data_IF_290511909616
#
_entry.id   IF_290511909616
#
_cell.length_a   1.000
_cell.length_b   1.000
_cell.length_c   1.000
_cell.angle_alpha   90.00
_cell.angle_beta   90.00
_cell.angle_gamma   90.00
#
_symmetry.space_group_name_H-M   'P 1'
#
loop_
_entity.id
_entity.type
_entity.pdbx_description
1 polymer ?
#
# COMPACT_ATOMS: atom_id res chain seq x y z
N UNK A 1 -4.72 1.21 15.32
CA UNK A 1 -5.31 2.65 14.94
C UNK A 1 -6.61 2.47 15.24
N UNK A 2 -7.83 1.61 14.06
CA UNK A 2 -8.90 1.86 14.41
C UNK A 2 -9.85 1.68 15.62
N UNK A 3 -8.74 0.69 16.24
CA UNK A 3 -9.94 0.59 17.86
C UNK A 3 -10.11 1.94 18.74
N UNK A 4 -8.44 2.34 18.78
CA UNK A 4 -7.89 3.73 19.57
C UNK A 4 -8.71 5.01 18.92
N UNK A 5 -8.95 5.06 17.70
CA UNK A 5 -9.76 5.78 17.08
C UNK A 5 -11.51 5.65 17.08
N UNK A 6 -11.77 4.75 17.17
CA UNK A 6 -13.57 4.44 18.07
C UNK A 6 -13.69 3.88 19.15
N UNK A 7 -12.72 4.05 20.02
CA UNK A 7 -12.55 3.81 21.26
C UNK A 7 -13.10 2.06 21.27
N UNK A 8 -13.19 1.47 20.77
CA UNK A 8 -13.86 0.11 20.58
C UNK A 8 -13.05 -1.20 19.67
N UNK A 9 -13.52 -2.29 20.01
CA UNK A 9 -12.39 -3.11 19.24
C UNK A 9 -12.66 -4.06 17.78
N UNK A 10 -12.10 -3.53 16.78
CA UNK A 10 -12.20 -3.31 15.90
C UNK A 10 -11.82 -5.06 15.12
N UNK A 11 -11.63 -5.51 15.02
CA UNK A 11 -10.98 -7.02 14.68
C UNK A 11 -11.52 -7.32 13.21
N UNK A 12 -12.08 -6.61 12.42
CA UNK A 12 -12.99 -7.21 11.04
C UNK A 12 -13.76 -6.35 10.50
N UNK A 13 -13.75 -6.27 8.89
CA UNK A 13 -14.43 -5.29 8.04
C UNK A 13 -15.62 -5.36 8.34
N UNK A 14 -16.65 -5.91 8.89
CA UNK A 14 -17.93 -5.55 9.42
C UNK A 14 -18.16 -4.79 10.64
N UNK A 15 -17.47 -4.94 11.47
CA UNK A 15 -17.30 -3.93 12.52
C UNK A 15 -16.75 -2.44 12.50
N UNK A 16 -15.99 -2.06 11.03
CA UNK A 16 -15.42 -1.49 10.40
C UNK A 16 -16.51 -0.40 9.67
N UNK A 17 -17.48 -1.02 8.96
CA UNK A 17 -18.66 -0.90 8.27
C UNK A 17 -19.44 -0.28 9.31
N UNK A 18 -19.75 -0.73 10.47
CA UNK A 18 -20.40 -0.57 11.42
C UNK A 18 -20.43 1.33 12.14
N UNK A 19 -18.61 0.89 12.43
CA UNK A 19 -18.58 2.62 12.61
C UNK A 19 -18.30 3.44 11.76
N UNK A 20 -18.19 3.32 10.14
CA UNK A 20 -18.47 4.12 9.08
C UNK A 20 -20.01 4.45 8.85
N UNK A 21 -20.98 3.52 9.31
CA UNK A 21 -22.39 3.81 9.69
C UNK A 21 -22.41 5.18 10.53
N UNK A 22 -22.10 4.90 11.67
CA UNK A 22 -22.17 5.70 13.25
C UNK A 22 -21.61 6.50 12.64
N UNK A 23 -20.43 7.02 12.52
CA UNK A 23 -19.78 8.14 11.77
C UNK A 23 -20.73 9.36 11.22
N UNK A 24 -21.39 8.68 9.85
CA UNK A 24 -21.92 9.03 8.80
C UNK A 24 -23.13 9.52 9.21
N UNK A 25 -24.01 8.80 10.52
CA UNK A 25 -25.32 9.41 11.04
C UNK A 25 -24.91 10.16 12.37
N UNK A 26 -23.85 10.76 12.77
CA UNK A 26 -23.37 11.66 13.74
C UNK A 26 -23.09 12.89 13.04
N UNK A 27 -22.49 12.45 11.90
CA UNK A 27 -21.51 13.82 11.08
C UNK A 27 -20.67 14.31 12.31
N UNK A 28 -20.06 13.32 12.79
CA UNK A 28 -19.18 13.53 14.16
C UNK A 28 -18.05 12.78 13.23
N UNK A 29 -16.94 14.08 13.76
CA UNK A 29 -15.05 12.60 13.36
C UNK A 29 -15.04 11.97 14.58
N UNK A 30 -14.59 10.99 14.55
CA UNK A 30 -13.64 10.00 16.26
C UNK A 30 -12.78 10.88 16.88
N UNK A 31 -12.36 10.73 17.42
CA UNK A 31 -11.57 11.28 18.46
C UNK A 31 -10.24 10.94 18.11
N UNK A 32 -9.55 11.28 17.92
CA UNK A 32 -7.68 10.74 19.00
C UNK A 32 -7.29 11.25 19.91
N UNK A 33 -7.37 11.01 20.74
CA UNK A 33 -7.03 11.13 22.31
C UNK A 33 -5.36 11.31 22.35
N UNK A 34 -4.38 9.66 21.98
CA UNK A 34 -2.98 10.04 21.99
C UNK A 34 -2.58 11.49 21.67
N UNK A 35 -1.27 11.51 21.95
CA UNK A 35 -0.33 12.74 21.34
C UNK A 35 -0.56 12.35 19.61
N UNK A 36 -0.40 13.58 19.03
CA UNK A 36 -0.84 13.33 17.56
C UNK A 36 0.71 13.39 16.82
N UNK A 37 0.43 12.67 15.87
CA UNK A 37 1.89 12.52 15.13
C UNK A 37 2.22 13.49 14.22
N UNK A 38 3.67 14.22 14.20
CA UNK A 38 4.15 14.65 12.94
C UNK A 38 4.22 14.36 11.30
N UNK A 39 4.57 13.56 11.05
CA UNK A 39 4.58 12.33 10.18
C UNK A 39 3.91 11.04 10.10
N UNK A 40 2.69 10.93 8.80
CA UNK A 40 2.01 9.64 9.19
C UNK A 40 2.51 8.75 7.58
N UNK A 41 2.89 7.69 7.55
CA UNK A 41 3.21 7.08 6.45
C UNK A 41 2.13 5.77 6.20
N UNK A 42 1.87 5.75 4.79
CA UNK A 42 0.88 4.98 4.23
C UNK A 42 1.50 4.14 3.52
N UNK A 43 1.91 2.82 3.87
CA UNK A 43 2.84 1.73 2.97
C UNK A 43 1.71 1.11 2.50
N UNK A 44 2.18 0.50 1.53
CA UNK A 44 1.19 -0.44 0.75
C UNK A 44 0.15 -0.19 0.39
N UNK A 45 0.02 1.22 -0.23
CA UNK A 45 -1.19 1.73 -0.40
C UNK A 45 -1.74 1.41 -1.97
N UNK A 46 -0.89 0.71 -3.01
CA UNK A 46 -1.31 0.04 -3.71
C UNK A 46 -2.56 -0.85 -3.80
N UNK A 47 -2.93 -1.74 -2.59
CA UNK A 47 -3.87 -2.56 -1.61
C UNK A 47 -4.70 -1.83 -1.06
N UNK A 48 -4.94 -0.78 -0.97
CA UNK A 48 -5.85 0.02 -0.19
C UNK A 48 -7.44 -0.20 -0.96
N UNK A 49 -8.05 -0.22 0.04
CA UNK A 49 -9.58 -0.44 -0.26
C UNK A 49 -10.42 0.60 0.32
N UNK A 50 -11.74 1.03 -0.46
CA UNK A 50 -12.41 2.34 0.18
C UNK A 50 -12.99 2.12 1.50
N UNK A 51 -12.78 0.84 2.19
CA UNK A 51 -13.19 1.52 3.76
C UNK A 51 -12.00 1.81 4.44
N UNK A 52 -10.63 0.90 3.89
CA UNK A 52 -8.90 1.14 4.38
C UNK A 52 -8.84 2.77 4.41
N UNK A 53 -8.89 3.10 2.72
CA UNK A 53 -8.94 4.53 2.70
C UNK A 53 -9.73 5.57 3.59
N UNK A 54 -11.34 5.26 3.65
CA UNK A 54 -11.98 6.23 4.23
C UNK A 54 -11.64 6.11 5.75
N UNK A 55 -10.91 5.12 6.49
CA UNK A 55 -10.38 4.97 7.79
C UNK A 55 -9.01 5.66 7.85
N UNK A 56 -8.29 5.86 6.92
CA UNK A 56 -6.82 6.27 6.68
C UNK A 56 -7.49 8.37 6.58
N UNK A 57 -8.54 8.41 6.03
CA UNK A 57 -8.59 10.15 6.04
C UNK A 57 -9.32 10.65 7.58
N UNK A 58 -10.55 9.22 7.96
CA UNK A 58 -10.44 9.79 9.64
C UNK A 58 -9.73 10.01 10.40
N UNK A 59 -8.48 8.96 10.46
CA UNK A 59 -7.45 9.34 10.99
C UNK A 59 -6.41 10.38 10.90
N UNK A 60 -6.07 10.56 9.86
CA UNK A 60 -5.92 11.68 9.14
C UNK A 60 -6.31 12.93 9.71
N UNK A 61 -7.56 13.35 9.97
CA UNK A 61 -8.35 14.63 10.24
C UNK A 61 -8.24 14.99 11.67
N UNK A 62 -8.61 13.18 12.37
CA UNK A 62 -8.48 13.16 13.89
C UNK A 62 -7.01 13.98 14.48
N UNK A 63 -6.12 13.52 13.88
CA UNK A 63 -4.71 13.69 13.89
C UNK A 63 -4.68 15.25 13.86
N UNK A 64 -4.93 16.05 12.90
CA UNK A 64 -5.08 17.18 12.81
C UNK A 64 -5.62 18.20 13.10
N UNK A 65 -6.89 17.51 13.83
CA UNK A 65 -7.60 18.22 14.91
C UNK A 65 -7.10 18.48 16.36
N UNK A 66 -6.41 17.52 16.57
CA UNK A 66 -5.42 17.19 17.63
C UNK A 66 -4.25 18.08 17.19
N UNK A 67 -3.53 18.27 16.72
CA UNK A 67 -2.84 19.40 16.54
C UNK A 67 -3.15 20.57 15.85
N UNK A 68 -4.54 20.76 16.61
CA UNK A 68 -4.56 22.03 16.44
C UNK A 68 -5.44 23.02 15.27
N UNK A 69 -5.52 22.07 13.94
CA UNK A 69 -5.59 22.09 12.54
C UNK A 69 -4.33 22.43 11.66
N UNK A 70 -3.28 22.02 12.17
CA UNK A 70 -2.22 21.72 11.92
C UNK A 70 -1.95 20.26 11.23
N UNK A 71 -1.48 20.07 10.02
CA UNK A 71 -1.56 18.78 9.16
C UNK A 71 0.01 18.10 9.49
N UNK A 72 -0.52 16.88 9.74
CA UNK A 72 0.80 15.58 9.52
C UNK A 72 1.28 15.93 7.95
N UNK A 73 2.66 15.58 8.08
CA UNK A 73 3.44 15.41 6.40
C UNK A 73 2.60 13.90 6.19
N UNK A 74 2.02 13.59 5.33
CA UNK A 74 2.00 12.20 4.46
C UNK A 74 3.08 11.82 3.47
N UNK A 75 3.17 10.46 4.16
CA UNK A 75 4.44 9.54 3.47
C UNK A 75 3.67 8.79 2.35
N UNK A 76 2.92 8.51 1.49
CA UNK A 76 2.43 7.71 0.47
C UNK A 76 3.22 6.63 -0.23
N UNK A 77 3.41 5.56 0.09
CA UNK A 77 4.19 4.07 -0.46
C UNK A 77 3.83 3.04 -1.39
N UNK A 78 3.89 2.73 -2.11
CA UNK A 78 3.74 1.65 -2.63
C UNK A 78 4.64 1.32 -4.16
N UNK A 79 3.78 0.33 -4.73
CA UNK A 79 4.38 0.00 -6.38
C UNK A 79 2.69 -0.64 -6.92
N UNK A 80 2.50 0.49 -7.85
CA UNK A 80 1.15 -0.03 -8.53
C UNK A 80 0.81 -1.46 -9.29
N UNK A 81 2.61 -1.85 -9.66
CA UNK A 81 2.53 -2.85 -10.18
C UNK A 81 2.55 -4.48 -9.64
N UNK A 82 2.72 -3.80 -8.16
CA UNK A 82 2.29 -5.18 -7.27
C UNK A 82 0.99 -5.16 -6.43
N UNK A 83 -0.04 -4.98 -7.09
CA UNK A 83 -1.46 -4.18 -6.89
C UNK A 83 -1.88 -5.84 -7.21
N UNK A 84 -2.10 -6.60 -6.27
CA UNK A 84 -2.13 -7.89 -6.58
C UNK A 84 -3.94 -8.88 -6.08
N UNK A 85 -4.28 -7.59 -5.28
CA UNK A 85 -5.49 -8.00 -4.32
C UNK A 85 -7.02 -7.39 -4.90
N UNK A 86 -6.81 -7.16 -6.18
CA UNK A 86 -8.03 -6.16 -6.51
C UNK A 86 -9.02 -7.74 -6.43
N UNK A 87 -9.18 -8.78 -6.21
CA UNK A 87 -9.98 -9.34 -5.76
C UNK A 87 -10.87 -9.62 -4.49
N UNK A 88 -10.18 -8.84 -3.93
CA UNK A 88 -10.59 -7.98 -2.42
C UNK A 88 -11.17 -6.72 -2.19
N UNK A 89 -11.33 -5.59 -3.94
CA UNK A 89 -11.78 -4.83 -4.10
C UNK A 89 -10.88 -3.69 -3.51
N UNK A 90 -9.20 -4.00 -3.74
CA UNK A 90 -8.42 -3.32 -3.95
C UNK A 90 -8.03 -2.56 -5.06
N UNK A 91 -7.75 -0.92 -4.79
CA UNK A 91 -7.54 0.07 -5.89
C UNK A 91 -6.75 0.74 -5.96
N UNK A 92 -5.34 0.61 -7.05
CA UNK A 92 -4.51 1.24 -6.54
C UNK A 92 -4.49 2.70 -7.01
N UNK A 93 -5.53 3.30 -7.42
CA UNK A 93 -5.55 4.64 -7.16
C UNK A 93 -5.57 5.31 -6.54
N UNK A 94 -5.51 4.66 -5.69
CA UNK A 94 -5.42 5.09 -4.03
C UNK A 94 -3.75 5.61 -4.00
N UNK A 95 -3.19 4.74 -4.42
CA UNK A 95 -1.64 5.31 -4.60
C UNK A 95 -1.58 6.43 -5.65
N UNK A 96 -1.81 6.05 -6.80
CA UNK A 96 -1.18 7.06 -7.96
C UNK A 96 -2.36 7.85 -8.38
N UNK A 97 -3.04 8.74 -7.57
CA UNK A 97 -3.99 9.83 -7.67
C UNK A 97 -3.72 10.07 -6.24
N UNK A 98 -3.09 9.81 -5.14
CA UNK A 98 -2.75 10.19 -3.73
C UNK A 98 -2.66 12.03 -3.80
N UNK A 99 -2.07 12.36 -4.42
CA UNK A 99 -1.57 14.29 -4.89
C UNK A 99 -3.58 14.46 -4.40
N UNK A 100 -4.23 13.89 -5.43
CA UNK A 100 -5.73 14.91 -5.93
C UNK A 100 -6.25 14.10 -5.00
N UNK A 101 -6.32 12.93 -4.26
CA UNK A 101 -7.23 12.21 -2.79
C UNK A 101 -7.01 13.10 -1.53
N UNK A 102 -5.55 13.19 -1.49
CA UNK A 102 -5.40 13.59 -0.07
C UNK A 102 -5.16 15.07 0.02
N UNK A 103 -4.62 15.54 -0.98
CA UNK A 103 -3.98 17.21 -1.33
C UNK A 103 -5.34 18.26 -0.47
N UNK A 104 -6.51 17.72 -0.95
CA UNK A 104 -7.54 18.41 -0.31
C UNK A 104 -7.49 18.39 1.34
N UNK A 105 -6.90 17.50 2.14
CA UNK A 105 -6.93 17.28 3.41
C UNK A 105 -5.56 17.27 3.32
N UNK A 106 -4.89 17.93 3.16
CA UNK A 106 -3.54 18.07 3.75
C UNK A 106 -3.20 19.66 2.94
N UNK A 107 -2.08 20.38 3.81
CA UNK A 107 -1.74 21.61 3.53
C UNK A 107 -0.38 21.31 2.31
N UNK A 108 0.19 20.44 2.57
CA UNK A 108 1.57 20.33 2.53
C UNK A 108 1.89 20.18 1.04
N UNK A 109 1.87 20.71 -0.12
CA UNK A 109 2.33 19.85 -1.69
C UNK A 109 2.85 18.62 -1.57
N UNK A 110 2.43 18.01 -2.37
CA UNK A 110 2.78 16.43 -2.83
C UNK A 110 4.31 16.16 -3.95
N UNK A 111 5.12 15.16 -3.91
CA UNK A 111 6.11 15.70 -4.53
C UNK A 111 6.63 13.62 -4.75
N UNK A 112 6.11 13.42 -6.00
CA UNK A 112 6.47 11.96 -6.30
C UNK A 112 8.06 12.12 -6.47
N UNK A 113 8.40 10.31 -5.84
CA UNK A 113 9.30 9.90 -5.66
C UNK A 113 10.03 8.80 -6.33
N UNK A 114 10.66 8.32 -7.31
CA UNK A 114 10.76 7.02 -8.00
C UNK A 114 12.07 6.51 -7.41
N UNK A 115 11.93 5.08 -7.11
CA UNK A 115 13.02 4.43 -6.30
C UNK A 115 13.01 3.23 -7.18
N UNK A 116 13.97 3.11 -8.25
CA UNK A 116 14.15 2.27 -8.97
C UNK A 116 15.13 1.15 -8.82
N UNK A 117 15.79 1.62 -7.91
CA UNK A 117 17.35 0.86 -7.11
C UNK A 117 17.08 -0.44 -6.16
N UNK A 118 16.72 -2.12 -6.46
CA UNK A 118 16.57 -2.27 -5.27
C UNK A 118 17.95 -3.01 -4.73
N UNK A 119 17.69 -3.43 -4.21
CA UNK A 119 19.10 -3.38 -2.44
C UNK A 119 18.65 -5.16 -2.53
N UNK A 120 17.89 -5.70 -2.44
CA UNK A 120 17.24 -6.82 -2.54
C UNK A 120 17.37 -7.96 -3.37
N UNK A 121 17.63 -7.98 -4.56
CA UNK A 121 17.42 -8.43 -5.91
C UNK A 121 18.97 -8.65 -6.97
N UNK A 122 19.76 -9.46 -7.12
CA UNK A 122 20.62 -9.59 -8.20
C UNK A 122 19.74 -8.68 -9.56
N UNK A 123 21.49 -8.44 -10.26
CA UNK A 123 21.79 -8.03 -11.30
C UNK A 123 20.62 -9.29 -12.56
N UNK A 124 21.13 -9.80 -12.18
CA UNK A 124 20.40 -11.50 -12.77
C UNK A 124 18.80 -11.40 -12.75
N UNK A 125 18.62 -11.24 -11.63
CA UNK A 125 16.56 -11.34 -11.21
C UNK A 125 16.28 -10.38 -12.26
N UNK A 126 16.68 -9.51 -11.77
CA UNK A 126 16.50 -7.99 -12.29
C UNK A 126 15.94 -8.17 -14.11
N UNK A 127 17.46 -8.57 -14.26
CA UNK A 127 17.01 -8.63 -16.16
C UNK A 127 16.20 -9.77 -16.33
N UNK A 128 16.24 -10.36 -15.65
CA UNK A 128 14.97 -11.81 -16.16
C UNK A 128 13.74 -10.84 -15.64
N UNK A 129 13.21 -10.17 -14.64
CA UNK A 129 12.21 -9.87 -14.32
C UNK A 129 12.02 -8.74 -15.47
N UNK A 130 12.61 -7.73 -15.73
CA UNK A 130 12.49 -6.69 -16.15
C UNK A 130 11.86 -7.17 -17.87
N UNK A 131 12.79 -8.08 -18.70
CA UNK A 131 12.75 -8.37 -19.81
C UNK A 131 11.30 -9.50 -20.06
N UNK A 132 11.02 -10.27 -18.51
CA UNK A 132 10.21 -11.20 -19.30
C UNK A 132 8.67 -11.11 -18.65
N UNK A 133 8.81 -10.37 -17.90
CA UNK A 133 7.39 -9.91 -16.75
C UNK A 133 7.17 -8.42 -17.08
N UNK A 134 7.94 -7.39 -17.59
CA UNK A 134 7.35 -6.47 -17.94
C UNK A 134 8.09 -5.88 -19.07
N UNK A 135 7.66 -6.94 -20.43
CA UNK A 135 7.97 -6.59 -21.50
C UNK A 135 9.13 -5.68 -22.19
N UNK A 136 10.35 -6.04 -21.22
CA UNK A 136 11.54 -4.90 -22.28
C UNK A 136 11.81 -3.59 -21.04
N UNK A 137 10.58 -3.45 -19.90
CA UNK A 137 10.52 -2.28 -19.26
C UNK A 137 11.75 -2.42 -18.32
N UNK A 138 12.52 -0.97 -18.27
CA UNK A 138 13.80 -1.05 -16.82
C UNK A 138 13.12 -0.47 -16.30
N UNK A 139 12.07 -1.02 -15.29
CA UNK A 139 11.47 -0.85 -14.31
C UNK A 139 12.33 -0.74 -12.95
N UNK A 140 13.07 -1.94 -12.72
CA UNK A 140 13.90 -2.23 -11.50
C UNK A 140 15.16 -1.92 -11.84
N UNK A 141 16.28 -1.43 -10.89
CA UNK A 141 18.04 -1.44 -11.60
C UNK A 141 18.62 -2.59 -10.11
N UNK A 142 19.38 -2.77 -10.52
CA UNK A 142 20.21 -3.27 -9.52
C UNK A 142 21.66 -3.33 -9.29
N UNK A 143 22.68 -3.25 -8.26
CA UNK A 143 24.02 -2.93 -8.37
C UNK A 143 24.89 -4.58 -8.09
N UNK A 144 23.88 -5.19 -7.21
CA UNK A 144 24.54 -6.92 -6.58
C UNK A 144 24.45 -7.44 -7.73
N UNK A 145 25.31 -8.69 -7.93
CA UNK A 145 25.31 -9.56 -8.50
C UNK A 145 25.09 -10.78 -8.14
N UNK A 146 24.40 -11.81 -8.15
CA UNK A 146 23.80 -13.23 -7.65
C UNK A 146 24.09 -14.42 -9.23
N UNK A 147 23.16 -15.28 -8.71
CA UNK A 147 23.27 -16.68 -9.74
C UNK A 147 21.84 -16.06 -10.93
N UNK A 148 22.02 -16.65 -11.70
CA UNK A 148 21.06 -16.72 -12.65
C UNK A 148 19.84 -17.55 -12.16
N UNK A 149 18.07 -16.82 -12.15
CA UNK A 149 17.03 -17.45 -12.08
C UNK A 149 17.02 -18.63 -12.53
N UNK A 150 16.60 -19.83 -12.12
CA UNK A 150 16.52 -20.92 -12.93
C UNK A 150 14.96 -21.05 -13.12
N UNK A 151 14.49 -21.40 -14.49
CA UNK A 151 13.26 -21.64 -14.64
C UNK A 151 13.07 -22.64 -15.44
N UNK A 152 12.04 -24.06 -14.76
CA UNK A 152 12.23 -25.50 -15.25
C UNK A 152 10.48 -25.49 -15.46
N UNK A 153 10.26 -25.10 -16.68
CA UNK A 153 8.60 -25.86 -16.72
C UNK A 153 8.61 -27.21 -17.24
N UNK A 154 7.52 -27.16 -16.08
CA UNK A 154 7.38 -28.86 -16.12
C UNK A 154 5.69 -29.33 -16.45
N UNK A 155 5.24 -30.05 -17.19
CA UNK A 155 3.61 -31.22 -16.89
C UNK A 155 3.70 -31.06 -15.17
N UNK A 156 2.62 -30.39 -14.89
CA UNK A 156 1.81 -30.85 -13.06
C UNK A 156 2.14 -32.34 -13.31
N UNK A 157 1.60 -33.04 -13.97
CA UNK A 157 0.96 -34.42 -14.03
C UNK A 157 1.64 -35.29 -14.18
N UNK A 158 3.20 -35.31 -14.35
CA UNK A 158 4.51 -35.84 -15.20
C UNK A 158 5.50 -35.42 -13.93
N UNK A 159 5.51 -34.35 -13.52
CA UNK A 159 6.69 -33.85 -12.10
C UNK A 159 7.60 -34.60 -11.75
N UNK A 160 7.04 -36.03 -11.72
CA UNK A 160 8.15 -37.09 -11.52
C UNK A 160 9.12 -37.72 -12.57
N UNK A 161 8.51 -36.74 -13.63
CA UNK A 161 9.77 -37.55 -14.67
C UNK A 161 10.62 -36.83 -14.89
N UNK A 162 10.33 -35.29 -14.67
CA UNK A 162 11.44 -33.85 -14.42
C UNK A 162 12.53 -34.37 -12.83
N UNK A 163 11.97 -34.77 -12.01
CA UNK A 163 12.99 -34.89 -11.20
C UNK A 163 14.09 -36.36 -11.06
N UNK A 164 13.64 -37.06 -12.40
CA UNK A 164 14.80 -38.07 -12.68
C UNK A 164 15.80 -37.45 -13.78
N UNK A 165 15.28 -36.55 -14.35
CA UNK A 165 16.16 -35.81 -15.63
C UNK A 165 17.09 -34.72 -14.84
N UNK A 166 16.55 -34.31 -13.49
CA UNK A 166 17.95 -33.40 -13.02
C UNK A 166 18.72 -34.03 -12.04
#
# INVERSE_FOLDING_TARGET
MAGLLFGTLVRDDAILVEQRKKVLNRSELPQWDPEPFDIIVLDEFQDCTELLFWLANCFILANDRKMGGQSARLVVLGDEKQSIYGFRGTDDRYLTLAPELLGPLNRYPFVKAQLSQSFRLSIQSVRFINNTFLGGESYITSSKPGPKPIVIRCHLWQSRALAKQL
#
